data_IF_978482523218
#
_entry.id   IF_978482523218
#
_cell.length_a   1.000
_cell.length_b   1.000
_cell.length_c   1.000
_cell.angle_alpha   90.00
_cell.angle_beta   90.00
_cell.angle_gamma   90.00
#
_symmetry.space_group_name_H-M   'P 1'
#
loop_
_entity.id
_entity.type
_entity.pdbx_description
1 polymer ?
#
# COMPACT_ATOMS: atom_id res chain seq x y z
N UNK A 1 27.54 4.16 32.13
CA UNK A 1 27.55 4.47 30.20
C UNK A 1 26.57 4.41 29.49
N UNK A 2 26.13 5.65 29.39
CA UNK A 2 25.27 6.09 28.03
C UNK A 2 25.85 5.45 26.97
N UNK A 3 25.14 4.18 26.62
CA UNK A 3 25.89 3.82 25.44
C UNK A 3 24.80 4.96 23.91
N UNK A 4 25.50 5.70 23.76
CA UNK A 4 25.16 6.85 22.51
C UNK A 4 24.22 5.74 21.22
N UNK A 5 23.41 6.06 20.88
CA UNK A 5 22.91 5.49 19.98
C UNK A 5 23.68 5.73 18.55
N UNK A 6 23.90 4.65 17.82
CA UNK A 6 24.14 5.16 16.56
C UNK A 6 23.60 5.99 15.64
N UNK A 7 24.21 6.68 15.12
CA UNK A 7 23.92 7.40 14.26
C UNK A 7 22.57 6.67 12.79
N UNK A 8 22.84 5.07 12.50
CA UNK A 8 21.82 4.77 11.58
C UNK A 8 20.65 4.49 12.52
N UNK A 9 20.98 3.99 13.28
CA UNK A 9 19.78 3.61 14.79
C UNK A 9 18.66 4.96 14.74
N UNK A 10 19.25 6.06 14.80
CA UNK A 10 18.55 7.45 15.19
C UNK A 10 17.94 7.61 13.65
N UNK A 11 18.50 7.53 12.24
CA UNK A 11 17.91 7.84 11.32
C UNK A 11 17.00 6.70 10.91
N UNK A 12 17.14 5.74 11.50
CA UNK A 12 15.90 4.68 11.04
C UNK A 12 15.14 4.92 11.43
N UNK A 13 14.51 5.90 13.12
CA UNK A 13 13.74 6.07 14.08
C UNK A 13 13.20 7.21 12.83
N UNK A 14 13.96 8.00 12.85
CA UNK A 14 13.30 9.54 11.08
C UNK A 14 12.44 8.75 10.12
N UNK A 15 12.96 7.88 9.81
CA UNK A 15 12.54 7.79 8.55
C UNK A 15 10.85 6.87 9.08
N UNK A 16 11.56 6.13 10.12
CA UNK A 16 9.57 5.08 10.46
C UNK A 16 8.90 6.06 11.03
N UNK A 17 9.68 7.62 11.59
CA UNK A 17 8.54 8.47 11.77
C UNK A 17 7.73 9.36 10.93
N UNK A 18 8.74 9.47 9.95
CA UNK A 18 8.19 10.23 8.67
C UNK A 18 7.64 9.37 7.81
N UNK A 19 7.21 8.37 7.54
CA UNK A 19 6.52 7.37 7.08
C UNK A 19 5.38 6.91 7.64
N UNK A 20 5.23 7.10 9.07
CA UNK A 20 3.68 6.90 9.89
C UNK A 20 3.08 8.37 9.43
N UNK A 21 3.52 9.32 9.29
CA UNK A 21 2.85 10.66 8.35
C UNK A 21 2.98 11.00 7.51
N UNK A 22 3.06 9.86 6.27
CA UNK A 22 3.06 10.00 4.76
C UNK A 22 2.11 9.75 4.47
N UNK A 23 0.94 10.87 4.33
CA UNK A 23 -0.52 9.99 3.55
C UNK A 23 -1.40 11.10 4.61
N UNK A 24 -1.18 11.91 5.72
CA UNK A 24 -2.13 12.35 6.80
C UNK A 24 -2.58 13.32 6.77
N UNK A 25 -2.32 14.01 5.50
CA UNK A 25 -2.78 15.46 5.26
C UNK A 25 -3.44 15.90 3.97
N UNK A 26 -3.00 14.94 2.91
CA UNK A 26 -3.55 15.33 1.60
C UNK A 26 -5.01 14.48 1.11
N UNK A 27 -5.75 15.04 1.19
CA UNK A 27 -7.24 15.02 0.72
C UNK A 27 -7.27 14.19 -0.92
N UNK A 28 -6.32 14.07 -1.62
CA UNK A 28 -5.97 13.54 -2.84
C UNK A 28 -5.23 12.10 -2.54
N UNK A 29 -4.71 11.83 -1.66
CA UNK A 29 -3.99 10.17 -1.05
C UNK A 29 -5.42 9.25 -0.35
N UNK A 30 -6.03 9.85 0.11
CA UNK A 30 -7.37 9.12 0.74
C UNK A 30 -8.10 7.96 0.03
N UNK A 31 -7.85 8.10 -1.34
CA UNK A 31 -8.78 6.62 -2.34
C UNK A 31 -7.50 6.23 -3.23
N UNK A 32 -6.49 6.20 -2.92
CA UNK A 32 -5.45 5.30 -4.04
C UNK A 32 -5.38 4.00 -3.30
N UNK A 33 -5.59 3.03 -4.03
CA UNK A 33 -5.16 1.77 -3.63
C UNK A 33 -3.68 1.74 -3.43
N UNK A 34 -3.21 1.01 -2.43
CA UNK A 34 -2.11 0.55 -2.00
C UNK A 34 -1.22 -1.30 -2.08
N UNK A 35 -0.36 -1.19 -2.76
CA UNK A 35 0.29 -2.22 -3.07
C UNK A 35 1.63 -3.14 -2.27
N UNK A 36 1.85 -3.68 -1.02
CA UNK A 36 2.80 -3.80 -0.48
C UNK A 36 3.07 -5.29 -0.27
N UNK A 37 4.89 -4.92 -1.17
CA UNK A 37 5.07 -6.25 -1.50
C UNK A 37 6.84 -5.81 -0.08
N UNK A 38 6.66 -7.31 0.26
CA UNK A 38 8.12 -7.53 1.28
C UNK A 38 8.55 -9.11 1.53
N UNK A 39 9.83 -8.83 2.16
CA UNK A 39 9.98 -9.94 2.38
C UNK A 39 9.95 -10.54 3.59
N UNK A 40 9.92 -11.80 4.01
CA UNK A 40 9.49 -12.25 5.70
C UNK A 40 11.13 -12.14 6.25
N UNK A 41 11.94 -12.43 5.95
CA UNK A 41 13.37 -12.29 6.28
C UNK A 41 14.43 -11.57 5.89
N UNK A 42 13.47 -9.94 5.35
CA UNK A 42 14.22 -8.83 5.35
C UNK A 42 14.93 -8.36 6.50
N UNK A 43 16.42 -8.23 6.82
CA UNK A 43 17.41 -7.51 7.30
C UNK A 43 17.30 -6.22 7.51
N UNK A 44 17.09 -5.45 6.40
CA UNK A 44 17.21 -4.05 6.08
C UNK A 44 15.57 -3.76 6.67
N UNK A 45 14.73 -3.81 6.14
CA UNK A 45 13.61 -3.42 6.65
C UNK A 45 12.73 -4.45 7.98
N UNK A 46 12.48 -3.86 9.22
CA UNK A 46 12.23 -4.77 10.17
C UNK A 46 10.41 -4.76 10.55
N UNK A 47 10.16 -5.66 10.35
CA UNK A 47 8.94 -6.70 9.96
C UNK A 47 7.78 -5.91 11.31
N UNK A 48 8.11 -5.83 11.90
CA UNK A 48 7.04 -5.15 12.74
C UNK A 48 6.70 -3.12 12.62
N UNK A 49 7.37 -2.37 12.49
CA UNK A 49 7.03 -1.12 11.84
C UNK A 49 6.18 -1.28 10.80
N UNK A 50 6.80 -2.11 9.67
CA UNK A 50 6.50 -1.76 8.58
C UNK A 50 4.66 -2.60 8.37
N UNK A 51 4.13 -4.00 9.40
CA UNK A 51 3.12 -4.25 9.98
C UNK A 51 2.34 -2.98 10.27
N UNK A 52 2.92 -2.68 11.35
CA UNK A 52 2.03 -0.95 11.93
C UNK A 52 1.77 -0.13 11.05
N UNK A 53 2.61 0.33 10.03
CA UNK A 53 2.14 0.85 8.92
C UNK A 53 0.65 0.36 7.75
N UNK A 54 1.07 -0.63 7.54
CA UNK A 54 0.44 -1.02 6.57
C UNK A 54 -1.37 -1.58 7.14
N UNK A 55 -1.07 -2.22 8.40
CA UNK A 55 -2.45 -1.83 9.64
C UNK A 55 -3.44 -0.38 9.36
N UNK A 56 -2.49 0.36 9.87
CA UNK A 56 -3.22 1.92 9.93
C UNK A 56 -3.36 2.62 8.44
N UNK A 57 -2.93 1.87 7.50
CA UNK A 57 -3.43 2.55 6.02
C UNK A 57 -4.81 1.58 5.58
N UNK A 58 -4.43 0.26 6.36
CA UNK A 58 -5.76 -0.67 5.86
C UNK A 58 -7.07 0.43 6.31
N UNK A 59 -6.68 0.52 7.49
CA UNK A 59 -7.84 1.35 8.32
C UNK A 59 -8.46 2.48 7.76
N UNK A 60 -7.34 3.38 7.29
CA UNK A 60 -7.64 4.78 6.76
C UNK A 60 -8.24 4.61 5.49
N UNK A 61 -7.86 3.38 4.45
CA UNK A 61 -8.51 3.26 3.15
C UNK A 61 -9.22 2.04 2.84
N UNK A 62 -9.90 1.27 3.84
CA UNK A 62 -10.49 0.02 4.05
C UNK A 62 -9.28 -0.83 3.01
N UNK A 63 -9.55 -1.98 3.82
CA UNK A 63 -8.99 -3.50 3.84
C UNK A 63 -9.26 -3.87 2.11
N UNK A 64 -9.83 -3.27 1.22
CA UNK A 64 -10.01 -3.60 -0.15
C UNK A 64 -9.37 -2.42 -0.68
N UNK A 65 -8.68 -1.73 -0.60
CA UNK A 65 -8.08 -0.68 -0.96
C UNK A 65 -6.17 -1.35 -0.60
N UNK A 66 -6.24 -2.01 0.33
CA UNK A 66 -4.88 -2.60 0.63
C UNK A 66 -4.58 -3.89 0.47
N UNK A 67 -3.49 -4.37 -0.58
CA UNK A 67 -3.36 -5.51 -1.33
C UNK A 67 -1.42 -5.46 -0.28
N UNK A 68 -1.15 -7.49 0.51
CA UNK A 68 -0.11 -7.07 1.10
C UNK A 68 -0.13 -8.38 0.63
N UNK A 69 1.41 -8.80 0.08
CA UNK A 69 2.25 -9.90 -0.39
C UNK A 69 3.74 -10.26 0.16
N UNK A 70 3.82 -11.12 1.13
CA UNK A 70 5.08 -11.37 1.71
C UNK A 70 5.45 -12.60 1.16
N UNK A 71 6.96 -12.49 0.66
CA UNK A 71 8.15 -13.16 0.02
C UNK A 71 8.81 -14.10 1.08
N UNK A 72 8.89 -15.09 1.17
CA UNK A 72 9.60 -16.39 1.90
C UNK A 72 10.86 -16.28 1.59
N UNK A 73 12.15 -16.51 2.44
CA UNK A 73 13.04 -16.61 1.59
C UNK A 73 13.66 -15.17 0.92
N UNK A 74 13.24 -14.10 0.45
CA UNK A 74 13.17 -13.59 -0.43
C UNK A 74 14.35 -12.25 -0.01
N UNK A 75 15.37 -11.80 -0.32
CA UNK A 75 16.22 -10.70 -0.10
C UNK A 75 15.49 -9.36 -0.05
N UNK A 76 16.36 -7.87 0.55
CA UNK A 76 15.61 -6.70 0.45
C UNK A 76 15.57 -6.73 -0.76
N UNK A 77 14.46 -5.99 -1.61
CA UNK A 77 14.65 -5.69 -2.85
C UNK A 77 14.26 -6.55 -4.15
N UNK A 78 14.95 -7.92 -3.73
CA UNK A 78 14.99 -9.15 -5.03
C UNK A 78 13.85 -9.71 -5.15
N UNK A 79 12.55 -9.30 -4.75
CA UNK A 79 11.37 -9.92 -4.81
C UNK A 79 11.16 -10.69 -6.53
N UNK A 80 11.22 -9.97 -7.06
CA UNK A 80 10.72 -9.93 -8.56
C UNK A 80 12.32 -10.78 -9.09
N UNK A 81 13.23 -10.90 -8.94
CA UNK A 81 14.06 -12.16 -9.14
C UNK A 81 14.01 -13.50 -8.43
N UNK A 82 13.93 -13.66 -7.17
CA UNK A 82 13.56 -14.58 -6.38
C UNK A 82 12.37 -15.43 -6.71
N UNK A 83 11.03 -14.50 -6.92
CA UNK A 83 9.91 -14.97 -7.06
C UNK A 83 8.57 -14.54 -8.15
N UNK A 84 9.49 -14.64 -9.24
CA UNK A 84 8.90 -13.80 -10.68
C UNK A 84 7.56 -14.02 -10.60
N UNK A 85 7.26 -15.19 -10.52
CA UNK A 85 5.61 -15.62 -10.89
C UNK A 85 4.53 -15.04 -9.76
N UNK A 86 4.99 -15.01 -8.68
CA UNK A 86 4.28 -14.28 -7.32
C UNK A 86 4.13 -12.82 -7.42
N UNK A 87 5.36 -12.52 -7.81
CA UNK A 87 5.51 -10.83 -7.94
C UNK A 87 4.89 -10.38 -8.97
N UNK A 88 4.83 -10.93 -10.30
CA UNK A 88 3.87 -10.59 -11.27
C UNK A 88 2.48 -10.81 -11.36
N UNK A 89 2.22 -11.65 -10.83
CA UNK A 89 0.87 -11.77 -10.55
C UNK A 89 0.14 -10.87 -9.49
N UNK A 90 0.87 -10.41 -8.17
CA UNK A 90 0.65 -9.47 -7.36
C UNK A 90 0.34 -8.13 -7.67
N UNK A 91 1.33 -7.97 -8.91
CA UNK A 91 1.18 -6.56 -9.55
C UNK A 91 0.29 -6.55 -10.36
N UNK A 92 -0.09 -7.84 -11.15
CA UNK A 92 -1.41 -7.28 -12.30
C UNK A 92 -2.66 -7.26 -11.61
N UNK A 93 -2.81 -8.34 -10.73
CA UNK A 93 -4.19 -8.29 -9.80
C UNK A 93 -4.31 -6.96 -9.50
N UNK A 94 -2.93 -6.13 -8.81
CA UNK A 94 -3.32 -4.50 -8.17
C UNK A 94 -3.35 -3.74 -9.05
N UNK A 95 -2.70 -3.73 -10.80
CA UNK A 95 -3.08 -3.12 -11.56
C UNK A 95 -4.86 -3.17 -11.84
N UNK A 96 -5.29 -4.15 -12.42
CA UNK A 96 -6.51 -4.35 -12.68
C UNK A 96 -7.64 -4.09 -11.34
N UNK A 97 -7.34 -3.92 -10.36
CA UNK A 97 -8.09 -3.28 -9.27
C UNK A 97 -8.35 -1.76 -9.23
N UNK A 98 -6.88 -1.62 -9.79
CA UNK A 98 -6.64 -0.12 -10.14
C UNK A 98 -7.49 0.13 -11.26
N UNK A 99 -7.34 -0.31 -12.13
CA UNK A 99 -8.26 -0.21 -13.73
C UNK A 99 -9.36 -0.18 -13.30
N UNK A 100 -10.25 -0.93 -12.35
CA UNK A 100 -11.66 -0.95 -12.15
C UNK A 100 -12.10 0.35 -11.20
N UNK A 101 -11.49 0.68 -10.23
CA UNK A 101 -12.16 2.03 -9.36
C UNK A 101 -11.57 3.01 -10.44
N UNK A 102 -10.75 3.46 -11.70
CA UNK A 102 -10.97 4.47 -12.42
C UNK A 102 -11.90 4.49 -13.33
N UNK A 103 -12.40 3.50 -13.56
CA UNK A 103 -13.87 3.41 -14.80
C UNK A 103 -15.18 3.56 -14.11
N UNK A 104 -15.14 3.33 -12.08
CA UNK A 104 -16.11 3.88 -11.59
C UNK A 104 -16.65 5.84 -11.38
N UNK A 105 -16.12 6.23 -11.99
CA UNK A 105 -15.76 8.02 -11.96
C UNK A 105 -16.53 8.51 -12.61
N UNK A 106 -17.54 8.06 -13.52
CA UNK A 106 -17.94 8.35 -14.89
C UNK A 106 -19.25 7.98 -15.54
N UNK A 107 -20.51 7.72 -14.64
CA UNK A 107 -21.37 7.73 -15.16
C UNK A 107 -22.51 8.21 -14.20
N UNK A 108 -22.74 9.10 -14.08
CA UNK A 108 -24.64 9.22 -13.40
C UNK A 108 -24.62 10.58 -13.36
N UNK A 109 -25.52 10.60 -15.11
CA UNK A 109 -25.27 11.80 -15.40
C UNK A 109 -26.55 11.75 -17.23
N UNK A 110 -27.89 11.52 -17.19
CA UNK A 110 -29.04 11.50 -17.62
C UNK A 110 -29.80 11.61 -17.38
N UNK A 111 -30.99 12.07 -16.94
CA UNK A 111 -32.34 11.60 -16.48
C UNK A 111 -32.81 11.32 -17.49
N UNK A 112 -33.79 9.98 -17.92
CA UNK A 112 -35.13 9.77 -18.59
C UNK A 112 -36.16 10.09 -18.12
N UNK A 113 -36.75 11.27 -18.38
CA UNK A 113 -38.03 11.82 -17.80
C UNK A 113 -39.02 10.73 -18.51
N UNK A 114 -39.67 10.13 -17.67
CA UNK A 114 -40.64 9.14 -17.93
C UNK A 114 -41.95 10.26 -18.36
N UNK A 115 -42.45 10.72 -19.15
CA UNK A 115 -43.94 11.19 -19.53
C UNK A 115 -44.83 9.85 -19.94
N UNK A 116 -45.33 9.67 -18.25
CA UNK A 116 -46.49 8.79 -18.34
C UNK A 116 -47.53 9.60 -19.49
N UNK A 117 -48.24 9.58 -19.87
CA UNK A 117 -49.41 9.80 -20.65
C UNK A 117 -50.02 7.94 -21.31
N UNK A 118 -50.97 7.97 -20.25
CA UNK A 118 -52.45 7.89 -20.58
C UNK A 118 -53.74 8.29 -19.40
#
# INVERSE_FOLDING_TARGET
RKRTRSVVARRAEEYWRGMRGDGDGSAADGDVPHLYLHGTNDALTPIGPLRELIGRRAERLGGAKTSVVAFRKSPHCCHLLTHPAEYTRAVEAFLDTCRREGRGGGELGKGEKTRSRL
#
